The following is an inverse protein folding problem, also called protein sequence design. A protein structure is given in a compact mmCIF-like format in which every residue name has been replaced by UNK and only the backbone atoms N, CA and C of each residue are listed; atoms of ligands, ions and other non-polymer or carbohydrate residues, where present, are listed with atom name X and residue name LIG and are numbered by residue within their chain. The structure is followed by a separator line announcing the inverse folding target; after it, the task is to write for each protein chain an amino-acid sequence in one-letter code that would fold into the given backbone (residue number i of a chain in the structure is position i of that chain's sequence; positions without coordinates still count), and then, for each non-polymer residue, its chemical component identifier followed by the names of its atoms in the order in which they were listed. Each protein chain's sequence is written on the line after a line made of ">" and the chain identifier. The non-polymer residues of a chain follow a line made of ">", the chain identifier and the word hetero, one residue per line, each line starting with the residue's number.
data_IF_143873928987
#
_entry.id   IF_143873928987
#
_cell.length_a   1.000
_cell.length_b   1.000
_cell.length_c   1.000
_cell.angle_alpha   90.00
_cell.angle_beta   90.00
_cell.angle_gamma   90.00
#
_symmetry.space_group_name_H-M   'P 1'
#
loop_
_entity.id
_entity.type
_entity.pdbx_description
1 polymer ?
#
# COMPACT_ATOMS: atom_id res chain seq x y z
N UNK A 1 57.99 -30.10 -44.86
CA UNK A 1 57.40 -29.43 -44.34
C UNK A 1 56.17 -28.59 -45.18
N UNK A 2 55.53 -29.28 -45.35
CA UNK A 2 54.18 -29.13 -45.89
C UNK A 2 52.95 -29.36 -44.78
N UNK A 3 53.23 -30.05 -44.13
CA UNK A 3 51.85 -30.43 -42.80
C UNK A 3 52.22 -29.41 -42.10
N UNK A 4 52.65 -28.88 -41.37
CA UNK A 4 52.45 -27.61 -40.51
C UNK A 4 51.53 -26.15 -40.73
N UNK A 5 51.51 -26.03 -41.90
CA UNK A 5 51.07 -24.61 -42.79
C UNK A 5 49.35 -25.35 -42.78
N UNK A 6 48.82 -26.35 -42.84
CA UNK A 6 47.74 -26.91 -42.91
C UNK A 6 46.75 -26.37 -41.64
N UNK A 7 47.67 -26.65 -40.81
CA UNK A 7 47.17 -27.00 -38.78
C UNK A 7 47.12 -25.25 -38.60
N UNK A 8 47.41 -24.48 -39.03
CA UNK A 8 47.55 -22.96 -38.71
C UNK A 8 46.58 -22.54 -39.35
N UNK A 9 46.42 -22.50 -40.62
CA UNK A 9 45.20 -22.40 -41.24
C UNK A 9 43.73 -22.56 -40.75
N UNK A 10 44.08 -24.18 -40.11
CA UNK A 10 42.41 -24.59 -39.82
C UNK A 10 41.89 -23.68 -38.38
N UNK A 11 42.95 -23.72 -37.67
CA UNK A 11 43.11 -22.99 -36.61
C UNK A 11 42.45 -21.53 -36.45
N UNK A 12 42.89 -20.79 -37.44
CA UNK A 12 42.57 -19.61 -38.01
C UNK A 12 41.13 -19.26 -38.62
N UNK A 13 40.57 -20.14 -39.38
CA UNK A 13 39.11 -20.32 -39.65
C UNK A 13 38.57 -20.73 -38.77
N UNK A 14 38.63 -21.82 -38.08
CA UNK A 14 38.02 -21.84 -36.61
C UNK A 14 37.62 -21.08 -35.49
N UNK A 15 38.66 -19.93 -35.49
CA UNK A 15 38.64 -18.82 -34.50
C UNK A 15 37.82 -17.93 -35.16
N UNK A 16 37.94 -17.49 -36.29
CA UNK A 16 37.47 -16.55 -37.31
C UNK A 16 35.74 -16.96 -37.65
N UNK A 17 35.04 -18.73 -37.46
CA UNK A 17 34.19 -18.75 -37.61
C UNK A 17 33.53 -18.60 -36.20
N UNK A 18 34.04 -18.85 -35.05
CA UNK A 18 33.42 -18.86 -33.71
C UNK A 18 33.48 -17.30 -33.51
N UNK A 19 34.28 -16.09 -33.85
CA UNK A 19 33.92 -14.86 -33.61
C UNK A 19 32.82 -14.30 -35.11
N UNK A 20 33.10 -14.79 -36.18
CA UNK A 20 31.63 -14.40 -36.89
C UNK A 20 29.95 -15.37 -36.18
N UNK A 21 30.30 -15.97 -36.25
CA UNK A 21 28.70 -16.76 -35.35
C UNK A 21 28.50 -16.19 -33.68
N UNK A 22 29.92 -15.50 -32.78
CA UNK A 22 28.85 -14.23 -32.03
C UNK A 22 29.00 -12.99 -32.80
N UNK A 23 29.10 -13.05 -33.52
CA UNK A 23 28.68 -11.30 -34.38
C UNK A 23 27.20 -10.96 -35.35
N UNK A 24 26.85 -12.57 -35.70
CA UNK A 24 25.71 -13.04 -35.71
C UNK A 24 24.31 -13.36 -34.63
N UNK A 25 24.45 -12.52 -33.69
CA UNK A 25 22.56 -12.30 -33.22
C UNK A 25 21.80 -12.53 -34.47
N UNK A 26 21.07 -13.23 -34.84
CA UNK A 26 19.90 -13.07 -35.50
C UNK A 26 19.29 -12.39 -35.26
N UNK A 27 19.75 -11.30 -36.48
CA UNK A 27 18.43 -9.96 -36.76
C UNK A 27 16.97 -10.65 -36.54
N UNK A 28 16.92 -10.20 -35.60
CA UNK A 28 15.34 -9.97 -35.15
C UNK A 28 14.43 -9.61 -36.17
N UNK A 29 13.42 -10.24 -36.98
CA UNK A 29 13.07 -9.58 -38.73
C UNK A 29 12.06 -8.43 -37.52
N UNK A 30 12.55 -6.98 -38.49
CA UNK A 30 11.27 -6.22 -37.79
C UNK A 30 10.30 -6.40 -37.56
N UNK A 31 9.06 -7.32 -38.03
CA UNK A 31 8.15 -8.16 -37.19
C UNK A 31 8.45 -8.70 -36.14
N UNK A 32 9.16 -9.37 -35.51
CA UNK A 32 9.34 -10.02 -34.61
C UNK A 32 9.87 -8.99 -33.30
N UNK A 33 10.47 -7.53 -33.63
CA UNK A 33 10.65 -6.62 -33.43
C UNK A 33 9.69 -5.99 -32.60
N UNK A 34 8.72 -5.68 -33.58
CA UNK A 34 7.22 -4.81 -33.77
C UNK A 34 6.45 -6.36 -32.76
N UNK A 35 6.43 -7.35 -32.60
CA UNK A 35 5.67 -8.09 -31.91
C UNK A 35 6.32 -7.68 -30.19
N UNK A 36 7.37 -7.92 -30.28
CA UNK A 36 7.91 -7.89 -28.62
C UNK A 36 7.51 -6.27 -28.13
N UNK A 37 7.91 -5.15 -28.81
CA UNK A 37 7.63 -3.92 -28.86
C UNK A 37 5.36 -3.71 -28.21
N UNK A 38 4.91 -4.87 -29.18
CA UNK A 38 3.32 -4.49 -28.76
C UNK A 38 2.87 -5.26 -27.53
N UNK A 39 3.95 -6.53 -27.43
CA UNK A 39 3.51 -7.08 -26.25
C UNK A 39 3.84 -6.42 -25.30
N UNK A 40 5.41 -5.73 -24.51
CA UNK A 40 5.91 -5.37 -23.93
C UNK A 40 4.67 -4.04 -23.48
N UNK A 41 4.06 -3.37 -24.32
CA UNK A 41 3.02 -2.21 -23.79
C UNK A 41 1.92 -2.93 -23.92
N UNK A 42 1.15 -3.81 -24.40
CA UNK A 42 0.27 -4.80 -23.84
C UNK A 42 0.33 -5.08 -22.45
N UNK A 43 1.26 -5.54 -21.44
CA UNK A 43 1.49 -5.81 -20.66
C UNK A 43 1.80 -4.63 -19.24
N UNK A 44 2.39 -3.39 -20.01
CA UNK A 44 2.83 -2.05 -19.05
C UNK A 44 1.31 -1.47 -19.09
N UNK A 45 0.39 -1.72 -19.87
CA UNK A 45 -0.77 -1.03 -20.03
C UNK A 45 -1.96 -2.04 -19.26
N UNK A 46 -1.96 -3.01 -18.97
CA UNK A 46 -2.14 -4.05 -17.82
C UNK A 46 -1.47 -4.12 -16.25
N UNK A 47 -0.38 -3.48 -16.32
CA UNK A 47 0.32 -3.40 -14.89
C UNK A 47 -0.81 -1.95 -14.26
N UNK A 48 -0.50 -0.98 -15.42
CA UNK A 48 -1.00 0.47 -15.24
C UNK A 48 -2.67 0.15 -14.45
N UNK A 49 -3.30 -0.71 -15.18
CA UNK A 49 -5.10 -0.70 -15.23
C UNK A 49 -5.13 -1.14 -13.71
N UNK A 50 -4.05 -2.38 -13.65
CA UNK A 50 -4.40 -2.88 -12.09
C UNK A 50 -3.98 -2.30 -11.19
N UNK A 51 -2.69 -1.94 -11.46
CA UNK A 51 -2.24 -0.52 -10.38
C UNK A 51 -3.40 0.59 -9.63
N UNK A 52 -4.09 0.98 -10.90
CA UNK A 52 -5.20 2.29 -10.38
C UNK A 52 -6.09 1.84 -9.99
N UNK A 53 -6.55 0.36 -10.25
CA UNK A 53 -7.48 -0.27 -9.45
C UNK A 53 -7.61 -0.77 -8.08
N UNK A 54 -5.98 -1.42 -7.80
CA UNK A 54 -5.90 -1.20 -6.90
C UNK A 54 -6.10 -0.01 -5.67
N UNK A 55 -5.22 1.02 -6.40
CA UNK A 55 -5.11 2.46 -5.50
C UNK A 55 -6.78 2.87 -5.24
N UNK A 56 -7.34 2.62 -6.33
CA UNK A 56 -8.91 3.22 -6.25
C UNK A 56 -9.51 2.17 -4.98
N UNK A 57 -9.04 1.01 -5.13
CA UNK A 57 -9.75 0.01 -3.81
C UNK A 57 -9.24 0.43 -2.32
N UNK A 58 -8.10 0.53 -2.53
CA UNK A 58 -7.48 1.19 -1.38
C UNK A 58 -7.86 2.56 -0.86
N UNK A 59 -8.30 3.41 -1.81
CA UNK A 59 -8.80 4.43 -1.22
C UNK A 59 -10.47 4.25 -0.94
N UNK A 60 -11.46 3.89 -1.33
CA UNK A 60 -12.61 3.33 -0.65
C UNK A 60 -12.78 3.01 0.66
N UNK A 61 -11.57 1.49 0.84
CA UNK A 61 -10.97 1.00 2.19
C UNK A 61 -11.44 1.92 3.11
N UNK A 62 -9.79 2.57 2.76
CA UNK A 62 -9.52 4.21 3.96
C UNK A 62 -11.13 4.54 4.25
N UNK A 63 -11.38 5.38 3.38
CA UNK A 63 -12.35 6.26 3.37
C UNK A 63 -13.49 5.69 4.29
N UNK A 64 -13.42 4.34 4.65
CA UNK A 64 -14.79 3.37 4.39
C UNK A 64 -14.09 3.58 6.79
N UNK A 65 -12.68 3.19 6.56
CA UNK A 65 -12.33 3.24 7.78
C UNK A 65 -12.22 4.46 8.75
N UNK A 66 -12.05 5.56 8.33
CA UNK A 66 -12.45 7.09 8.66
C UNK A 66 -13.66 7.66 8.70
N UNK A 67 -14.70 7.20 8.14
CA UNK A 67 -16.05 7.17 8.46
C UNK A 67 -16.60 6.20 9.54
N UNK A 68 -16.54 5.11 9.44
CA UNK A 68 -16.22 4.33 11.46
C UNK A 68 -15.87 4.39 12.49
N UNK A 69 -14.37 5.30 12.01
CA UNK A 69 -14.11 5.84 13.23
C UNK A 69 -14.79 7.32 13.65
N UNK A 70 -15.19 7.45 13.10
CA UNK A 70 -16.00 8.98 12.96
C UNK A 70 -17.33 8.81 13.88
N UNK A 71 -18.05 7.60 13.33
CA UNK A 71 -18.77 7.80 13.86
C UNK A 71 -18.98 7.32 15.22
N UNK A 72 -17.83 6.15 15.18
CA UNK A 72 -17.35 5.45 16.46
C UNK A 72 -17.10 6.95 18.29
N UNK A 73 -16.02 8.00 17.43
CA UNK A 73 -15.60 8.78 18.44
C UNK A 73 -17.22 10.18 18.52
N UNK A 74 -17.60 10.24 17.32
CA UNK A 74 -19.15 10.96 17.79
C UNK A 74 -20.16 10.73 18.90
N UNK A 75 -19.97 8.95 18.86
CA UNK A 75 -21.23 8.48 19.75
C UNK A 75 -20.01 8.59 21.19
N UNK A 76 -19.11 8.57 21.45
CA UNK A 76 -18.35 8.93 22.66
C UNK A 76 -18.62 10.12 22.94
N UNK A 77 -17.96 11.36 21.96
CA UNK A 77 -18.44 12.63 22.36
C UNK A 77 -19.37 13.11 22.65
N UNK A 78 -20.89 12.31 22.23
CA UNK A 78 -22.01 12.92 22.76
C UNK A 78 -22.50 12.50 23.92
N UNK A 79 -21.56 11.55 24.27
CA UNK A 79 -22.26 10.25 25.63
C UNK A 79 -21.20 10.29 26.68
N UNK A 80 -20.40 11.90 27.12
CA UNK A 80 -19.24 11.72 28.29
C UNK A 80 -18.28 12.36 27.44
N UNK A 81 -17.53 12.05 26.23
CA UNK A 81 -16.68 12.88 25.71
C UNK A 81 -15.03 12.49 25.72
N UNK A 82 -14.13 13.25 25.94
CA UNK A 82 -12.62 12.97 26.05
C UNK A 82 -12.33 13.99 26.85
N UNK A 83 -11.60 14.00 28.00
CA UNK A 83 -10.77 14.79 28.95
C UNK A 83 -10.05 15.76 27.98
N UNK A 84 -9.79 16.59 27.85
CA UNK A 84 -8.73 17.61 27.06
C UNK A 84 -9.19 18.00 25.98
N UNK A 85 -10.49 17.29 24.94
CA UNK A 85 -11.09 17.95 24.12
C UNK A 85 -12.40 18.45 24.22
N UNK A 86 -12.83 19.59 24.10
CA UNK A 86 -13.46 20.61 23.67
C UNK A 86 -14.42 20.51 22.44
N UNK A 87 -13.81 19.53 21.33
CA UNK A 87 -14.57 19.85 19.77
C UNK A 87 -14.14 18.55 19.22
N UNK A 88 -15.22 17.72 18.18
CA UNK A 88 -14.30 16.60 18.32
C UNK A 88 -12.78 16.82 16.77
N UNK A 89 -11.77 15.91 17.18
CA UNK A 89 -10.61 16.59 16.65
C UNK A 89 -10.81 15.81 15.20
N UNK A 90 -10.56 16.57 14.19
CA UNK A 90 -10.51 16.16 12.76
C UNK A 90 -8.73 15.24 12.21
N UNK A 91 -8.09 15.80 12.63
CA UNK A 91 -6.69 15.00 12.30
C UNK A 91 -6.79 13.71 12.78
N UNK A 92 -6.30 12.80 12.37
CA UNK A 92 -6.11 10.99 12.63
C UNK A 92 -5.43 10.83 13.86
N UNK A 93 -4.55 11.45 13.75
CA UNK A 93 -4.07 11.39 15.61
C UNK A 93 -4.37 11.60 17.03
N UNK A 94 -5.49 12.78 16.40
CA UNK A 94 -5.83 13.63 17.59
C UNK A 94 -7.10 12.60 18.00
N UNK A 95 -8.02 11.77 16.87
CA UNK A 95 -9.09 11.06 16.62
C UNK A 95 -8.31 9.90 17.42
N UNK A 96 -7.97 9.38 17.25
CA UNK A 96 -6.99 7.76 17.64
C UNK A 96 -6.87 8.34 19.27
N UNK A 97 -6.18 9.11 19.89
CA UNK A 97 -5.91 10.00 21.15
C UNK A 97 -7.59 10.24 21.85
N UNK A 98 -8.24 10.75 21.45
CA UNK A 98 -9.27 11.12 21.78
C UNK A 98 -10.17 9.47 22.09
N UNK A 99 -10.48 8.57 21.13
CA UNK A 99 -11.06 7.77 20.96
C UNK A 99 -10.27 6.83 22.30
N UNK A 100 -9.33 6.75 22.74
CA UNK A 100 -8.38 6.21 23.53
C UNK A 100 -8.65 6.87 24.84
N UNK A 101 -8.53 7.91 24.51
CA UNK A 101 -9.23 8.84 26.09
C UNK A 101 -10.78 8.65 26.46
N UNK A 102 -11.17 8.49 25.42
CA UNK A 102 -12.55 8.50 26.02
C UNK A 102 -12.78 7.16 26.33
N UNK A 103 -12.25 6.51 25.88
CA UNK A 103 -12.80 4.90 26.21
C UNK A 103 -12.45 4.75 27.40
N UNK A 104 -11.17 5.21 28.00
CA UNK A 104 -10.70 4.94 29.77
C UNK A 104 -11.74 5.43 30.42
N UNK A 105 -11.98 6.66 30.57
CA UNK A 105 -12.74 7.70 30.78
C UNK A 105 -14.50 7.31 30.99
N UNK A 106 -14.99 6.51 30.49
CA UNK A 106 -16.08 6.23 30.22
C UNK A 106 -16.17 4.89 30.84
N UNK A 107 -16.50 4.63 32.07
CA UNK A 107 -16.70 3.90 32.94
C UNK A 107 -17.41 2.28 31.84
N UNK A 108 -18.52 2.27 31.15
CA UNK A 108 -19.52 1.77 30.58
C UNK A 108 -18.73 1.13 29.17
N UNK A 109 -17.11 1.96 29.02
CA UNK A 109 -16.36 1.44 27.77
C UNK A 109 -15.27 0.69 28.13
N UNK A 110 -15.33 0.30 28.88
CA UNK A 110 -13.66 -0.41 29.90
C UNK A 110 -14.17 -1.97 29.08
N UNK A 111 -14.83 -2.57 28.56
CA UNK A 111 -14.82 -3.62 28.11
C UNK A 111 -14.00 -3.77 26.81
N UNK A 112 -13.85 -3.05 25.93
CA UNK A 112 -13.69 -2.40 24.96
C UNK A 112 -12.27 -1.52 24.50
N UNK A 113 -11.47 -1.30 25.75
CA UNK A 113 -10.36 -0.78 26.17
C UNK A 113 -9.17 -1.76 25.68
N UNK A 114 -8.45 -2.73 25.69
CA UNK A 114 -7.99 -3.73 25.25
C UNK A 114 -8.14 -3.24 23.34
N UNK A 115 -9.19 -3.85 23.13
CA UNK A 115 -9.71 -3.83 21.51
C UNK A 115 -9.15 -2.08 20.92
N UNK A 116 -9.86 -1.11 21.96
CA UNK A 116 -9.59 0.15 21.25
C UNK A 116 -8.05 0.45 21.06
N UNK A 117 -6.83 0.07 22.33
CA UNK A 117 -5.87 0.48 22.06
C UNK A 117 -4.97 -0.36 20.77
N UNK A 118 -4.85 -1.75 20.65
CA UNK A 118 -4.71 -2.37 19.57
C UNK A 118 -5.16 -1.91 18.44
N UNK A 119 -6.35 -1.62 18.02
CA UNK A 119 -6.58 -1.09 16.46
C UNK A 119 -6.39 0.24 16.69
N UNK A 120 -6.57 0.94 17.76
CA UNK A 120 -5.86 2.29 17.69
C UNK A 120 -4.26 2.35 17.04
N UNK A 121 -3.61 1.41 17.35
CA UNK A 121 -2.29 1.25 17.23
C UNK A 121 -1.88 0.76 15.65
N UNK A 122 -2.68 -0.02 15.20
CA UNK A 122 -2.68 -1.09 13.68
C UNK A 122 -3.13 0.22 12.87
N UNK A 123 -4.20 1.03 13.02
CA UNK A 123 -4.62 2.32 12.53
C UNK A 123 -3.67 3.15 12.06
N UNK A 124 -3.02 3.71 13.11
CA UNK A 124 -1.63 4.62 13.15
C UNK A 124 -0.48 3.80 12.21
N UNK A 125 -0.49 2.87 11.68
CA UNK A 125 0.69 1.91 11.31
C UNK A 125 -0.12 2.19 9.79
N UNK A 126 -0.97 1.34 9.57
CA UNK A 126 -1.56 1.59 8.23
C UNK A 126 -1.45 3.44 7.78
N UNK A 127 -2.07 4.37 8.39
CA UNK A 127 -1.98 5.75 7.63
C UNK A 127 -1.13 5.88 7.57
N UNK A 128 0.26 5.25 8.14
CA UNK A 128 2.20 6.00 7.68
C UNK A 128 1.87 5.34 6.78
N UNK A 129 2.03 4.10 6.53
CA UNK A 129 2.04 3.19 5.27
C UNK A 129 0.70 3.80 3.84
N UNK A 130 -0.23 4.04 4.29
CA UNK A 130 -1.29 4.76 3.08
C UNK A 130 -0.79 5.77 2.81
N UNK A 131 0.04 6.73 3.37
CA UNK A 131 0.49 8.21 3.26
C UNK A 131 1.30 7.82 2.33
N UNK A 132 2.40 6.95 2.10
CA UNK A 132 3.43 6.52 1.04
C UNK A 132 2.78 6.25 -0.17
N UNK A 133 1.80 4.97 -0.17
CA UNK A 133 1.31 4.51 -1.03
C UNK A 133 0.63 6.04 -2.21
N UNK A 134 -0.53 6.16 -1.51
CA UNK A 134 -1.09 7.24 -2.03
C UNK A 134 -0.69 8.43 -2.60
N UNK A 135 0.35 9.18 -2.41
CA UNK A 135 0.84 10.34 -2.31
C UNK A 135 2.43 10.49 -3.47
N UNK A 136 2.85 8.29 -3.42
CA UNK A 136 3.75 8.58 -4.14
C UNK A 136 3.45 8.36 -5.21
N UNK A 137 3.85 9.11 -6.40
CA UNK A 137 4.06 8.76 -7.79
C UNK A 137 4.40 7.38 -8.63
N UNK A 138 3.64 6.86 -9.07
CA UNK A 138 3.26 5.75 -10.02
C UNK A 138 4.79 5.35 -10.76
N UNK A 139 5.70 5.13 -10.76
CA UNK A 139 6.90 4.85 -11.71
C UNK A 139 6.67 3.94 -12.57
N UNK A 140 5.58 3.95 -13.76
CA UNK A 140 5.69 2.68 -14.54
C UNK A 140 6.27 2.15 -15.78
N UNK A 141 7.28 2.89 -15.65
CA UNK A 141 8.36 2.40 -16.16
C UNK A 141 9.81 1.51 -15.60
N UNK A 142 9.23 1.68 -14.26
CA UNK A 142 9.99 0.83 -13.12
C UNK A 142 8.68 -0.72 -13.37
N UNK A 143 8.23 -0.93 -14.21
CA UNK A 143 7.31 -2.11 -13.98
C UNK A 143 8.09 -3.62 -14.84
N UNK A 144 8.90 -3.68 -14.25
CA UNK A 144 10.04 -5.16 -14.40
C UNK A 144 8.74 -6.11 -13.82
N UNK A 145 7.67 -6.49 -14.33
CA UNK A 145 7.30 -8.26 -14.04
C UNK A 145 6.62 -8.00 -12.86
N UNK A 146 5.75 -7.20 -12.64
CA UNK A 146 4.73 -7.34 -11.63
C UNK A 146 4.84 -6.21 -10.59
N UNK A 147 6.29 -5.82 -10.10
CA UNK A 147 6.32 -4.49 -9.04
C UNK A 147 5.81 -3.81 -9.50
N UNK A 148 4.94 -2.91 -8.52
CA UNK A 148 4.51 -1.52 -9.03
C UNK A 148 5.78 -0.36 -7.76
N UNK A 149 6.23 0.49 -8.45
CA UNK A 149 7.24 1.14 -7.81
C UNK A 149 6.77 2.60 -7.43
N UNK A 150 6.24 3.03 -6.04
CA UNK A 150 5.50 4.29 -5.19
C UNK A 150 6.67 5.38 -5.02
N UNK A 151 7.42 6.32 -5.72
CA UNK A 151 8.23 6.99 -5.47
C UNK A 151 7.87 8.48 -4.79
N UNK A 152 8.25 8.34 -3.76
CA UNK A 152 7.82 9.53 -2.39
C UNK A 152 8.81 10.77 -2.99
N UNK A 153 8.96 11.73 -3.56
CA UNK A 153 9.25 13.08 -3.84
C UNK A 153 9.13 14.09 -2.45
N UNK A 154 10.12 13.58 -1.29
CA UNK A 154 9.83 14.63 0.07
C UNK A 154 10.61 15.79 -0.53
N UNK A 155 9.98 17.28 -0.21
CA UNK A 155 10.69 18.30 -1.04
C UNK A 155 10.84 18.87 0.91
N UNK A 156 12.21 19.03 0.91
CA UNK A 156 12.92 19.43 2.14
C UNK A 156 13.32 21.11 1.86
N UNK A 157 14.05 21.81 3.16
CA UNK A 157 13.48 23.22 2.75
C UNK A 157 15.75 23.27 1.98
N UNK A 158 15.86 22.06 1.94
CA UNK A 158 17.44 21.88 1.69
C UNK A 158 18.02 21.17 0.53
N UNK A 159 16.73 20.85 -0.53
CA UNK A 159 16.58 20.05 -2.01
C UNK A 159 15.49 18.94 -1.72
N UNK A 160 15.35 18.26 -2.93
CA UNK A 160 14.49 16.60 -2.74
C UNK A 160 15.41 15.96 -2.36
N UNK A 161 14.78 15.44 -1.51
CA UNK A 161 15.03 14.04 -0.67
C UNK A 161 14.06 12.82 -1.48
N UNK A 162 14.70 11.78 -2.43
CA UNK A 162 13.97 10.98 -2.72
C UNK A 162 13.73 9.72 -1.71
N UNK A 163 13.01 9.53 -1.25
CA UNK A 163 12.51 8.33 -0.26
C UNK A 163 11.80 7.37 -1.73
N UNK A 164 12.43 6.59 -2.73
CA UNK A 164 11.50 5.40 -2.71
C UNK A 164 10.99 4.06 -1.63
N UNK A 165 9.84 4.34 -1.98
CA UNK A 165 8.60 2.99 -1.59
C UNK A 165 8.55 2.50 -2.33
N UNK A 166 9.23 1.50 -2.74
CA UNK A 166 8.86 0.13 -4.36
C UNK A 166 7.76 -0.91 -2.95
N UNK A 167 6.51 -1.44 -3.62
CA UNK A 167 5.70 -1.98 -2.97
C UNK A 167 5.06 -2.93 -4.71
N UNK A 168 5.86 -4.26 -4.36
CA UNK A 168 4.96 -5.34 -4.70
C UNK A 168 3.48 -5.51 -5.21
N UNK A 169 3.47 -5.56 -6.26
CA UNK A 169 1.62 -6.05 -6.16
C UNK A 169 1.00 -6.88 -4.97
N UNK A 170 1.61 -8.00 -4.68
CA UNK A 170 1.49 -9.01 -3.25
C UNK A 170 1.32 -8.32 -2.02
N UNK A 171 2.38 -7.51 -1.84
CA UNK A 171 2.34 -6.48 -0.77
C UNK A 171 1.32 -5.08 -0.38
N UNK A 172 0.58 -4.71 -1.78
CA UNK A 172 -0.23 -3.95 -2.03
C UNK A 172 -1.71 -3.78 -1.73
N UNK A 173 -2.05 -5.65 -2.25
CA UNK A 173 -2.99 -5.97 -1.80
C UNK A 173 -2.93 -6.52 -0.39
N UNK A 174 -1.53 -7.58 0.09
CA UNK A 174 -1.99 -7.62 1.43
C UNK A 174 -2.02 -6.50 2.65
N UNK A 175 -1.31 -5.46 1.99
CA UNK A 175 -1.83 -3.97 2.54
C UNK A 175 -3.58 -3.50 2.47
N UNK A 176 -4.01 -4.09 1.17
CA UNK A 176 -5.58 -3.41 1.16
C UNK A 176 -6.25 -4.16 2.49
N UNK A 177 -5.82 -5.45 2.16
CA UNK A 177 -6.83 -6.78 3.30
C UNK A 177 -6.21 -6.32 4.68
N UNK A 178 -5.31 -5.79 5.14
CA UNK A 178 -4.89 -5.09 6.06
C UNK A 178 -5.77 -4.54 6.61
N UNK A 179 -6.53 -3.28 5.79
CA UNK A 179 -7.58 -2.27 6.18
C UNK A 179 -8.29 -2.62 5.90
N UNK A 180 -8.98 -3.30 5.05
CA UNK A 180 -10.35 -4.35 5.15
C UNK A 180 -10.54 -4.94 6.65
N UNK A 181 -9.53 -5.84 6.96
CA UNK A 181 -9.67 -6.20 8.50
C UNK A 181 -9.56 -5.07 9.90
N UNK A 182 -9.09 -3.89 9.35
CA UNK A 182 -9.16 -3.06 10.55
C UNK A 182 -10.74 -2.03 10.44
N UNK A 183 -11.31 -2.28 8.92
CA UNK A 183 -12.74 -2.09 8.91
C UNK A 183 -13.36 -2.72 9.31
N UNK A 184 -13.75 -3.91 9.47
CA UNK A 184 -14.63 -4.93 9.89
C UNK A 184 -14.19 -5.03 11.90
N UNK A 185 -13.27 -4.56 11.98
CA UNK A 185 -12.78 -4.73 13.40
C UNK A 185 -13.56 -3.13 14.34
N UNK A 186 -13.44 -1.82 13.52
CA UNK A 186 -13.65 -0.58 13.91
C UNK A 186 -15.40 -0.83 13.50
N UNK A 187 -15.97 -1.47 12.68
CA UNK A 187 -17.33 -1.86 12.60
C UNK A 187 -17.95 -2.26 13.98
N UNK A 188 -17.19 -3.98 14.31
CA UNK A 188 -17.62 -4.36 15.75
C UNK A 188 -17.55 -3.74 16.54
N UNK A 189 -16.45 -2.93 16.95
CA UNK A 189 -16.29 -2.18 18.06
C UNK A 189 -17.75 -1.13 17.97
N UNK A 190 -17.54 -0.13 16.74
CA UNK A 190 -18.90 0.23 17.22
C UNK A 190 -19.92 -0.08 17.30
N UNK A 191 -20.48 -1.79 16.70
CA UNK A 191 -21.83 -2.51 17.21
C UNK A 191 -21.40 -2.55 18.88
N UNK A 192 -20.35 -2.73 19.19
CA UNK A 192 -20.33 -2.98 20.99
C UNK A 192 -20.81 -2.08 21.39
N UNK A 193 -20.21 -0.99 21.17
CA UNK A 193 -20.48 0.48 21.72
C UNK A 193 -21.74 0.95 22.10
N UNK A 194 -22.43 1.05 21.14
CA UNK A 194 -23.51 0.99 21.01
C UNK A 194 -24.53 0.49 21.97
N UNK A 195 -24.45 -0.98 21.75
CA UNK A 195 -24.81 -1.87 22.90
C UNK A 195 -24.63 -1.54 24.43
N UNK A 196 -22.81 -1.56 24.48
CA UNK A 196 -22.68 -0.86 25.55
C UNK A 196 -23.78 0.52 26.57
N UNK A 197 -23.59 1.36 25.38
CA UNK A 197 -24.44 2.17 25.47
C UNK A 197 -25.40 2.25 25.93
N UNK A 198 -26.64 1.49 25.10
CA UNK A 198 -28.15 1.23 25.64
C UNK A 198 -27.97 0.53 26.95
N UNK A 199 -26.98 -0.85 27.56
CA UNK A 199 -27.18 -1.29 28.66
C UNK A 199 -26.84 -0.33 30.02
N UNK A 200 -26.08 0.77 29.40
CA UNK A 200 -25.39 1.80 30.53
C UNK A 200 -26.81 2.79 30.54
N UNK A 201 -27.89 3.38 29.34
CA UNK A 201 -28.87 4.07 29.47
C UNK A 201 -30.04 3.68 30.25
N UNK A 202 -30.00 1.75 30.08
CA UNK A 202 -31.47 1.08 30.86
C UNK A 202 -31.22 1.01 32.15
N UNK A 203 -29.89 1.68 33.04
CA UNK A 203 -29.80 1.26 34.10
C UNK A 203 -30.13 2.59 34.58
N UNK A 204 -29.45 3.66 33.87
CA UNK A 204 -30.51 4.99 34.41
C UNK A 204 -31.58 5.22 34.55
N UNK A 205 -32.53 4.23 33.75
CA UNK A 205 -33.81 4.56 33.91
C UNK A 205 -34.38 3.24 34.94
N UNK A 206 -34.01 2.78 35.60
CA UNK A 206 -34.56 1.56 36.52
C UNK A 206 -34.11 2.42 38.02
#
# INVERSE_FOLDING_TARGET
>A
MAFVQGLVAGAALATLWAAASHILKPRRSRRELQQLLARKADLEKRAYDNAITLLGNLTIAWGMLENYLDQVNEVIFLNGGSPGFRTMPVQLERRLEFLRSGTRHNPWLRPSEAEVRELSAIIAELAVKRNHIIHGIVDVTALHGETIVFTKNIYTGDGLLENDLSVSHDELLSFIRSVIKANNRITDLFNAINLALFHHRQRDLN
#
